data_IF_444693886324
#
_entry.id   IF_444693886324
#
_cell.length_a   1.000
_cell.length_b   1.000
_cell.length_c   1.000
_cell.angle_alpha   90.00
_cell.angle_beta   90.00
_cell.angle_gamma   90.00
#
_symmetry.space_group_name_H-M   'P 1'
#
loop_
_entity.id
_entity.type
_entity.pdbx_description
1 polymer ?
#
# COMPACT_ATOMS: atom_id res chain seq x y z
N UNK A 1 -1.84 90.71 28.39
CA UNK A 1 -0.72 89.91 28.71
C UNK A 1 -0.09 88.63 28.96
N UNK A 2 0.26 88.09 27.94
CA UNK A 2 0.74 86.46 27.65
C UNK A 2 1.99 86.06 27.72
N UNK A 3 2.70 85.61 29.08
CA UNK A 3 4.33 84.95 28.92
C UNK A 3 4.17 83.65 27.96
N UNK A 4 5.09 83.74 27.35
CA UNK A 4 5.31 82.61 26.41
C UNK A 4 6.63 81.86 27.04
N UNK A 5 6.88 80.28 27.88
CA UNK A 5 7.91 80.27 28.42
C UNK A 5 7.93 78.79 27.58
N UNK A 6 9.02 79.13 26.49
CA UNK A 6 10.21 78.18 26.13
C UNK A 6 10.70 77.61 26.89
N UNK A 7 10.18 76.07 26.85
CA UNK A 7 10.94 74.72 27.59
C UNK A 7 11.78 74.02 26.58
N UNK A 8 13.09 74.47 26.82
CA UNK A 8 13.93 73.40 25.57
C UNK A 8 14.28 72.11 26.49
N UNK A 9 13.78 71.51 26.05
CA UNK A 9 13.98 69.53 26.12
C UNK A 9 15.42 69.29 25.59
N UNK A 10 16.46 69.19 25.91
CA UNK A 10 17.62 68.51 26.09
C UNK A 10 16.98 67.25 25.53
N UNK A 11 17.23 66.71 24.33
CA UNK A 11 17.59 65.28 23.85
C UNK A 11 19.10 64.69 24.38
N UNK A 12 19.12 64.07 25.40
CA UNK A 12 20.33 63.08 25.96
C UNK A 12 19.80 62.12 25.06
N UNK A 13 20.50 61.71 24.14
CA UNK A 13 20.86 60.81 23.39
C UNK A 13 21.80 59.86 24.62
N UNK A 14 22.10 58.65 24.73
CA UNK A 14 22.08 57.61 25.06
C UNK A 14 22.87 56.84 24.39
N UNK A 15 23.99 57.20 23.92
CA UNK A 15 24.88 56.33 23.06
C UNK A 15 25.31 55.09 24.14
N UNK A 16 23.89 53.81 23.78
CA UNK A 16 24.77 52.60 24.56
C UNK A 16 25.60 52.05 23.83
N UNK A 17 27.07 52.49 24.11
CA UNK A 17 27.63 51.39 23.47
C UNK A 17 27.72 50.26 24.21
N UNK A 18 26.69 49.08 23.59
CA UNK A 18 26.38 47.67 23.91
C UNK A 18 27.12 47.11 22.37
N UNK A 19 28.73 47.56 22.16
CA UNK A 19 29.08 46.73 21.18
C UNK A 19 28.67 44.97 21.57
N UNK A 20 27.54 44.69 21.48
CA UNK A 20 26.98 42.97 21.76
C UNK A 20 27.88 42.42 20.68
N UNK A 21 28.81 42.14 21.52
CA UNK A 21 29.72 40.81 20.05
C UNK A 21 28.41 40.08 19.75
N UNK A 22 28.70 39.35 18.29
CA UNK A 22 27.20 38.88 17.76
C UNK A 22 27.42 37.38 18.98
N UNK A 23 26.17 37.33 19.07
CA UNK A 23 26.05 35.76 19.98
C UNK A 23 26.46 34.68 18.74
N UNK A 24 27.61 34.44 18.96
CA UNK A 24 27.86 32.72 18.15
C UNK A 24 27.05 31.82 17.74
N UNK A 25 25.80 31.54 17.36
CA UNK A 25 24.92 30.30 17.41
C UNK A 25 26.11 29.06 18.01
N UNK A 26 25.46 28.52 18.53
CA UNK A 26 25.87 27.34 19.27
C UNK A 26 24.96 25.97 19.11
N UNK A 27 23.82 26.50 18.17
CA UNK A 27 22.81 25.16 17.80
C UNK A 27 22.98 24.05 17.15
N UNK A 28 23.80 23.93 16.45
CA UNK A 28 24.33 23.06 15.05
C UNK A 28 23.30 22.22 14.87
N UNK A 29 22.39 22.62 14.10
CA UNK A 29 21.02 22.19 14.32
C UNK A 29 21.59 22.17 12.01
N UNK A 30 20.58 21.26 11.59
CA UNK A 30 20.20 20.93 10.19
C UNK A 30 18.40 21.45 10.04
N UNK A 31 18.50 22.47 9.60
CA UNK A 31 17.09 22.79 9.39
C UNK A 31 16.49 22.69 7.75
N UNK A 32 17.62 22.00 7.02
CA UNK A 32 16.94 21.09 5.60
C UNK A 32 17.88 20.70 4.82
N UNK A 33 16.96 19.37 4.28
CA UNK A 33 17.49 18.50 3.45
C UNK A 33 17.00 17.67 2.81
N UNK A 34 17.48 17.66 1.53
CA UNK A 34 16.98 17.42 0.03
C UNK A 34 18.07 16.81 -0.37
N UNK A 35 17.85 15.53 -0.97
CA UNK A 35 18.56 15.05 -2.58
C UNK A 35 18.14 15.37 -3.79
N UNK A 36 19.36 15.40 -4.46
CA UNK A 36 18.79 15.78 -5.91
C UNK A 36 18.30 14.96 -6.44
N UNK A 37 18.14 14.90 -7.99
CA UNK A 37 17.02 14.25 -8.60
C UNK A 37 17.75 12.95 -8.94
N UNK A 38 17.00 11.79 -8.43
CA UNK A 38 17.46 10.16 -7.99
C UNK A 38 17.33 9.70 -9.30
N UNK A 39 18.06 8.61 -9.49
CA UNK A 39 18.31 7.76 -10.78
C UNK A 39 17.77 6.21 -10.17
N UNK A 40 16.71 5.00 -11.16
CA UNK A 40 16.59 3.98 -10.53
C UNK A 40 16.59 3.22 -11.88
N UNK A 41 17.64 1.83 -12.04
CA UNK A 41 17.46 0.76 -13.26
C UNK A 41 16.18 -0.01 -13.35
N UNK A 42 15.29 -0.07 -14.05
CA UNK A 42 14.24 -0.43 -13.77
C UNK A 42 14.24 -1.79 -14.95
N UNK A 43 14.11 -2.98 -14.50
CA UNK A 43 13.99 -4.19 -15.20
C UNK A 43 12.69 -4.12 -15.79
N UNK A 44 12.33 -4.73 -17.03
CA UNK A 44 11.02 -5.11 -17.72
C UNK A 44 11.01 -5.60 -18.78
N UNK A 45 10.10 -6.23 -19.38
CA UNK A 45 10.08 -7.25 -20.44
C UNK A 45 9.95 -6.23 -21.82
N UNK A 46 10.32 -6.57 -22.84
CA UNK A 46 9.67 -5.76 -24.35
C UNK A 46 8.56 -6.03 -24.37
N UNK A 47 7.90 -4.92 -25.37
CA UNK A 47 6.29 -5.06 -25.85
C UNK A 47 5.74 -6.60 -26.49
N UNK A 48 6.94 -6.97 -27.06
CA UNK A 48 6.14 -8.32 -27.76
C UNK A 48 6.43 -9.31 -26.42
N UNK A 49 7.09 -9.15 -25.06
CA UNK A 49 7.63 -10.22 -23.76
C UNK A 49 8.30 -11.28 -24.24
N UNK A 50 9.28 -10.92 -25.24
CA UNK A 50 10.78 -12.18 -25.33
C UNK A 50 11.52 -11.40 -24.82
N UNK A 51 12.11 -10.79 -24.98
CA UNK A 51 12.97 -10.22 -23.88
C UNK A 51 13.06 -9.27 -22.69
N UNK A 52 14.25 -9.47 -21.94
CA UNK A 52 14.20 -8.99 -21.06
C UNK A 52 14.87 -7.37 -21.83
N UNK A 53 14.16 -6.24 -21.00
CA UNK A 53 14.76 -4.77 -20.80
C UNK A 53 14.96 -4.19 -19.88
N UNK A 54 15.82 -3.13 -19.78
CA UNK A 54 16.29 -2.33 -18.97
C UNK A 54 16.18 -0.87 -19.54
N UNK A 55 15.71 -0.03 -18.42
CA UNK A 55 15.27 1.47 -19.18
C UNK A 55 15.98 2.27 -17.63
N UNK A 56 16.44 3.46 -17.67
CA UNK A 56 16.62 4.48 -16.51
C UNK A 56 15.53 5.19 -16.35
N UNK A 57 14.95 5.57 -15.01
CA UNK A 57 13.86 6.22 -14.65
C UNK A 57 14.42 7.06 -13.89
N UNK A 58 14.07 8.75 -13.95
CA UNK A 58 14.23 9.64 -13.12
C UNK A 58 13.05 9.80 -12.27
N UNK A 59 13.69 10.06 -10.82
CA UNK A 59 12.94 10.07 -9.69
C UNK A 59 13.22 11.69 -9.29
N UNK A 60 11.57 12.70 -9.43
CA UNK A 60 11.96 13.72 -8.86
C UNK A 60 12.21 14.07 -7.66
N UNK A 61 12.99 14.83 -6.92
CA UNK A 61 13.41 15.35 -5.32
C UNK A 61 11.89 15.91 -4.52
N UNK A 62 10.97 15.95 -5.34
CA UNK A 62 10.04 16.40 -4.59
C UNK A 62 9.06 15.17 -4.28
N UNK A 63 9.25 14.11 -4.78
CA UNK A 63 8.33 12.63 -4.03
C UNK A 63 8.86 12.47 -2.95
N UNK A 64 9.92 12.30 -2.86
CA UNK A 64 10.37 12.02 -1.43
C UNK A 64 10.63 12.70 -0.34
N UNK A 65 10.30 13.38 0.54
CA UNK A 65 10.89 14.23 1.80
C UNK A 65 11.43 13.90 2.70
N UNK A 66 12.12 14.25 2.96
CA UNK A 66 12.84 14.21 3.88
C UNK A 66 12.50 14.37 5.78
N UNK A 67 12.84 13.55 6.49
CA UNK A 67 12.45 14.42 8.11
C UNK A 67 13.66 14.59 8.96
N UNK A 68 14.13 15.61 9.55
CA UNK A 68 14.94 16.05 10.56
C UNK A 68 14.41 15.88 11.74
N UNK A 69 14.67 14.76 12.53
CA UNK A 69 14.59 14.50 13.82
C UNK A 69 15.62 15.17 14.83
N UNK A 70 15.51 16.62 15.31
CA UNK A 70 16.34 16.91 15.88
C UNK A 70 16.36 16.09 17.67
N UNK A 71 15.52 15.60 17.72
CA UNK A 71 15.38 15.09 19.81
C UNK A 71 16.71 13.72 19.24
N UNK A 72 16.75 12.58 18.07
CA UNK A 72 17.29 11.62 17.75
C UNK A 72 18.56 11.68 17.01
N UNK A 73 18.34 13.25 16.80
CA UNK A 73 19.40 13.66 15.60
C UNK A 73 19.46 12.57 14.56
N UNK A 74 18.43 12.15 13.63
CA UNK A 74 18.86 11.15 12.38
C UNK A 74 17.82 12.03 11.40
N UNK A 75 18.31 11.57 9.98
CA UNK A 75 17.33 12.74 8.93
C UNK A 75 16.67 11.21 8.05
N UNK A 76 15.88 11.55 7.63
CA UNK A 76 15.67 9.97 6.30
C UNK A 76 14.06 10.78 5.65
N UNK A 77 14.26 9.90 5.01
CA UNK A 77 12.88 10.05 4.05
C UNK A 77 11.99 9.48 4.31
N UNK A 78 10.65 10.19 4.42
CA UNK A 78 9.51 9.53 5.09
C UNK A 78 8.73 8.39 4.44
N UNK A 79 8.44 8.36 3.01
CA UNK A 79 8.66 7.01 2.38
C UNK A 79 9.81 6.12 1.64
N UNK A 80 9.94 5.46 1.43
CA UNK A 80 11.02 4.35 1.34
C UNK A 80 11.12 4.61 -0.74
N UNK A 81 12.26 4.80 -1.28
CA UNK A 81 13.01 5.00 -2.35
C UNK A 81 12.69 3.50 -3.13
N UNK A 82 11.87 3.83 -4.54
CA UNK A 82 11.72 2.56 -5.27
C UNK A 82 12.86 1.76 -5.27
N UNK A 83 12.75 0.22 -5.43
CA UNK A 83 13.82 -0.25 -5.53
C UNK A 83 14.34 -0.04 -6.84
N UNK A 84 15.93 -0.35 -6.84
CA UNK A 84 16.97 0.17 -7.62
C UNK A 84 17.30 1.37 -7.94
N UNK A 85 17.21 1.92 -7.18
CA UNK A 85 17.11 3.28 -6.48
C UNK A 85 19.09 3.31 -6.10
N UNK A 86 20.27 4.19 -7.98
CA UNK A 86 21.43 4.15 -7.14
C UNK A 86 21.71 5.56 -6.03
N UNK A 87 22.19 4.93 -4.71
CA UNK A 87 22.41 5.87 -4.12
C UNK A 87 24.15 5.95 -4.00
N UNK A 88 24.97 5.03 -4.56
CA UNK A 88 26.23 5.93 -4.57
C UNK A 88 27.01 6.85 -4.83
N UNK A 89 26.34 7.52 -5.35
CA UNK A 89 26.88 8.87 -5.90
C UNK A 89 25.55 10.11 -6.21
N UNK A 90 24.79 10.13 -5.20
CA UNK A 90 24.07 11.32 -4.64
C UNK A 90 24.41 12.40 -4.40
N UNK A 91 23.91 13.74 -5.21
CA UNK A 91 23.91 14.80 -4.48
C UNK A 91 22.86 15.40 -3.77
N UNK A 92 23.32 16.75 -2.95
CA UNK A 92 22.74 16.96 -2.56
C UNK A 92 22.25 18.44 -2.85
N UNK A 93 20.81 18.46 -3.05
CA UNK A 93 20.08 19.71 -3.85
C UNK A 93 20.35 20.78 -2.60
N UNK A 94 19.55 20.24 -1.69
CA UNK A 94 19.55 21.42 -0.62
C UNK A 94 19.94 20.99 0.81
N UNK A 95 20.65 21.45 1.39
CA UNK A 95 21.24 21.51 2.64
C UNK A 95 21.66 22.76 3.43
N UNK A 96 20.89 22.63 4.69
CA UNK A 96 21.14 23.85 5.34
C UNK A 96 21.19 23.54 6.78
N UNK A 97 22.12 24.48 7.40
CA UNK A 97 22.55 23.97 8.99
C UNK A 97 23.00 25.31 9.30
N UNK A 98 22.58 25.29 10.65
CA UNK A 98 23.76 26.23 11.56
C UNK A 98 24.66 25.75 12.08
N UNK A 99 25.94 26.21 11.10
CA UNK A 99 27.12 25.79 11.61
C UNK A 99 28.33 24.97 10.17
N UNK A 100 29.33 24.65 10.36
CA UNK A 100 30.00 23.96 9.77
C UNK A 100 30.02 22.39 9.34
N UNK A 101 29.44 22.20 8.05
CA UNK A 101 29.22 20.59 8.31
C UNK A 101 29.94 19.92 7.48
N UNK A 102 30.31 18.67 8.47
CA UNK A 102 31.47 17.89 7.73
C UNK A 102 31.13 16.25 7.92
N UNK A 103 31.13 15.43 6.66
CA UNK A 103 31.14 13.91 6.33
C UNK A 103 31.67 13.00 6.78
N UNK A 104 31.37 11.93 8.13
CA UNK A 104 32.41 11.36 8.31
C UNK A 104 32.71 9.93 7.02
N UNK A 105 34.04 9.76 7.43
CA UNK A 105 34.00 8.88 6.60
C UNK A 105 33.94 7.22 7.01
N UNK A 106 33.09 6.87 6.36
CA UNK A 106 33.08 5.21 6.51
C UNK A 106 34.40 4.59 6.81
N UNK A 107 35.51 4.75 6.48
CA UNK A 107 36.75 3.71 5.90
C UNK A 107 37.51 4.56 7.31
N UNK A 108 38.04 5.79 7.55
CA UNK A 108 39.18 6.24 8.02
C UNK A 108 38.54 7.14 9.17
N UNK A 109 37.43 7.32 9.41
CA UNK A 109 36.72 8.06 10.65
C UNK A 109 36.93 9.46 10.37
N UNK A 110 37.50 9.65 9.85
CA UNK A 110 37.60 11.28 9.15
C UNK A 110 36.72 11.93 9.09
N UNK A 111 36.44 13.15 9.09
CA UNK A 111 35.51 13.84 8.41
C UNK A 111 35.91 15.03 7.31
N UNK A 112 34.86 15.52 6.16
CA UNK A 112 35.72 15.95 5.62
C UNK A 112 34.34 17.29 4.87
N UNK A 113 34.44 18.18 4.88
CA UNK A 113 33.83 19.57 4.67
C UNK A 113 32.85 19.17 3.47
N UNK A 114 31.59 19.16 3.47
CA UNK A 114 30.57 19.31 2.74
C UNK A 114 29.61 20.35 2.17
N UNK A 115 29.28 20.31 0.70
CA UNK A 115 28.60 21.60 0.42
C UNK A 115 27.24 20.71 -0.33
N UNK A 116 26.25 22.13 -0.72
CA UNK A 116 25.45 21.22 -2.04
C UNK A 116 25.89 21.60 -3.02
N UNK A 117 25.64 20.25 -3.70
CA UNK A 117 26.48 19.31 -4.81
C UNK A 117 27.63 18.45 -4.69
N UNK A 118 27.99 18.18 -3.41
CA UNK A 118 28.90 17.33 -2.77
C UNK A 118 28.24 15.23 -3.47
N UNK A 119 29.02 14.92 -4.03
CA UNK A 119 28.56 13.74 -4.20
C UNK A 119 29.02 12.63 -2.87
N UNK A 120 27.47 12.42 -2.31
CA UNK A 120 27.80 11.18 -1.11
C UNK A 120 27.27 10.37 -1.58
N UNK A 121 28.14 8.76 -0.83
CA UNK A 121 27.72 7.75 -1.19
C UNK A 121 26.54 7.35 0.18
N UNK A 122 25.43 7.17 -0.13
CA UNK A 122 24.35 6.67 0.83
C UNK A 122 23.53 5.16 0.60
N UNK A 123 24.51 4.60 0.39
CA UNK A 123 23.59 3.04 0.63
C UNK A 123 24.13 2.55 1.72
N UNK A 124 24.59 2.61 2.61
CA UNK A 124 24.41 2.55 4.13
C UNK A 124 24.77 4.12 5.09
N UNK A 125 23.70 4.18 5.74
CA UNK A 125 23.90 4.92 6.87
C UNK A 125 25.05 6.15 7.12
N UNK A 126 24.98 7.39 7.08
CA UNK A 126 26.20 8.11 7.37
C UNK A 126 26.03 9.36 8.43
N UNK A 127 27.28 9.42 8.92
CA UNK A 127 27.20 10.56 9.81
C UNK A 127 27.77 12.07 9.47
N UNK A 128 26.55 12.99 9.82
CA UNK A 128 27.03 14.20 9.73
C UNK A 128 27.07 15.14 11.27
N UNK A 129 28.71 15.59 10.62
CA UNK A 129 28.91 16.33 12.18
C UNK A 129 28.72 18.09 11.44
N UNK A 130 27.92 18.85 13.08
CA UNK A 130 27.81 19.95 12.48
C UNK A 130 28.58 20.78 13.50
N UNK A 131 29.16 21.48 13.40
CA UNK A 131 30.32 22.05 14.43
C UNK A 131 29.90 23.45 13.96
N UNK A 132 29.67 24.10 15.58
CA UNK A 132 29.25 25.76 15.96
C UNK A 132 30.75 26.60 15.13
N UNK A 133 30.14 28.12 14.59
CA UNK A 133 30.73 28.97 14.83
C UNK A 133 31.89 29.20 15.72
N UNK A 134 31.28 28.88 16.91
CA UNK A 134 32.10 29.08 18.32
C UNK A 134 33.45 28.59 18.59
N UNK A 135 33.39 27.22 17.16
CA UNK A 135 34.61 26.64 17.55
C UNK A 135 34.87 25.66 18.57
N UNK A 136 33.37 24.92 19.46
CA UNK A 136 33.23 23.83 20.49
C UNK A 136 32.27 23.02 19.85
N UNK A 137 31.02 23.64 19.45
CA UNK A 137 29.95 22.94 19.74
C UNK A 137 30.07 22.17 18.85
N UNK A 138 28.98 21.19 18.97
CA UNK A 138 29.11 19.95 17.83
C UNK A 138 27.62 19.00 18.11
N UNK A 139 27.08 18.76 17.03
CA UNK A 139 26.30 18.01 17.01
C UNK A 139 26.43 17.00 15.99
N UNK A 140 25.73 15.31 16.33
CA UNK A 140 26.28 14.96 15.04
C UNK A 140 24.64 14.07 14.74
N UNK A 141 24.50 13.88 13.21
CA UNK A 141 23.19 13.04 12.61
C UNK A 141 23.60 11.75 12.08
N UNK A 142 22.86 11.71 12.10
CA UNK A 142 22.61 9.76 11.26
C UNK A 142 22.05 10.05 9.67
N UNK A 143 22.40 10.27 9.27
CA UNK A 143 21.69 10.29 7.58
C UNK A 143 21.36 8.80 7.35
N UNK A 144 20.05 8.38 7.15
CA UNK A 144 19.17 7.22 6.55
C UNK A 144 18.60 6.91 5.40
N UNK A 145 18.90 6.35 4.18
CA UNK A 145 17.94 6.61 3.26
C UNK A 145 17.43 5.25 2.52
N UNK A 146 16.39 4.89 2.82
CA UNK A 146 15.20 4.20 3.19
C UNK A 146 15.23 3.81 1.68
N UNK A 147 15.34 2.71 0.73
CA UNK A 147 14.67 2.32 0.03
C UNK A 147 13.97 0.54 -0.08
N UNK A 148 13.10 0.46 -0.72
CA UNK A 148 12.20 -0.81 -0.87
C UNK A 148 13.04 -2.16 -1.60
N UNK A 149 12.87 -3.10 -1.33
CA UNK A 149 13.55 -4.40 -2.09
C UNK A 149 12.77 -4.69 -2.45
N UNK A 150 11.84 -4.91 -2.72
CA UNK A 150 10.65 -5.38 -3.95
C UNK A 150 10.11 -4.48 -4.24
N UNK A 151 9.72 -4.76 -5.75
CA UNK A 151 8.69 -4.25 -6.68
C UNK A 151 7.50 -4.17 -6.38
N UNK A 152 6.58 -3.42 -5.81
CA UNK A 152 5.09 -3.73 -5.27
C UNK A 152 4.16 -4.04 -6.26
N UNK A 153 4.08 -4.12 -7.76
CA UNK A 153 3.37 -4.96 -8.69
C UNK A 153 3.87 -5.90 -8.87
N UNK A 154 4.82 -6.44 -8.55
CA UNK A 154 5.52 -8.18 -8.72
C UNK A 154 4.80 -8.81 -8.44
N UNK A 155 4.14 -9.67 -8.91
CA UNK A 155 4.20 -11.43 -8.35
C UNK A 155 4.43 -12.12 -8.58
N UNK A 156 4.60 -13.31 -7.32
CA UNK A 156 5.36 -14.11 -7.25
C UNK A 156 5.13 -15.17 -7.38
N UNK A 157 5.25 -16.70 -8.04
CA UNK A 157 4.23 -18.09 -8.08
C UNK A 157 5.27 -18.65 -7.40
N UNK A 158 4.80 -19.61 -6.73
CA UNK A 158 5.75 -20.90 -6.08
C UNK A 158 4.25 -22.02 -6.27
N UNK A 159 4.68 -22.83 -5.93
CA UNK A 159 4.04 -24.00 -6.11
C UNK A 159 4.37 -25.23 -4.94
N UNK A 160 3.51 -24.93 -3.95
CA UNK A 160 3.25 -25.44 -2.56
C UNK A 160 3.21 -27.19 -2.92
N UNK A 161 3.38 -27.73 -1.61
CA UNK A 161 2.85 -28.88 -1.40
C UNK A 161 1.19 -29.08 -1.19
N UNK A 162 0.44 -30.13 -1.14
CA UNK A 162 -0.33 -30.21 -0.92
C UNK A 162 -0.49 -30.69 0.98
N UNK A 163 0.56 -30.80 1.49
CA UNK A 163 0.60 -30.74 2.68
C UNK A 163 0.43 -29.60 3.45
N UNK A 164 0.91 -28.27 2.58
CA UNK A 164 0.88 -27.17 2.56
C UNK A 164 -0.08 -26.46 2.68
N UNK A 165 -1.08 -27.03 1.58
CA UNK A 165 -2.44 -26.63 1.21
C UNK A 165 -3.29 -27.05 2.23
N UNK A 166 -3.21 -28.34 2.61
CA UNK A 166 -4.10 -28.55 3.94
C UNK A 166 -3.60 -27.87 5.45
N UNK A 167 -2.41 -27.82 5.08
CA UNK A 167 -1.94 -26.80 6.48
C UNK A 167 -2.88 -25.03 7.28
N UNK A 168 -3.22 -24.70 5.76
CA UNK A 168 -3.46 -23.52 5.87
C UNK A 168 -5.19 -23.62 6.21
N UNK A 169 -5.71 -24.56 6.49
CA UNK A 169 -7.25 -24.97 6.69
C UNK A 169 -7.86 -23.82 6.19
N UNK A 170 -8.39 -23.89 5.22
CA UNK A 170 -9.41 -23.33 4.19
C UNK A 170 -10.87 -23.88 4.60
N UNK A 171 -11.99 -23.10 5.04
CA UNK A 171 -13.04 -23.01 4.92
C UNK A 171 -13.63 -23.16 3.31
N UNK A 172 -14.10 -23.81 3.27
CA UNK A 172 -15.19 -23.83 1.70
C UNK A 172 -16.75 -23.94 2.25
N UNK A 173 -17.80 -23.18 2.09
CA UNK A 173 -18.87 -23.44 2.21
C UNK A 173 -19.37 -24.47 1.07
N UNK A 174 -20.88 -24.78 1.78
CA UNK A 174 -21.60 -25.94 0.54
C UNK A 174 -22.37 -24.95 -0.31
N UNK A 175 -22.36 -25.43 -2.01
CA UNK A 175 -22.77 -24.87 -2.87
C UNK A 175 -24.12 -24.28 -2.51
N UNK A 176 -24.06 -22.68 -2.77
CA UNK A 176 -25.37 -21.90 -2.74
C UNK A 176 -25.15 -21.04 -1.41
N UNK A 177 -24.05 -21.38 -0.89
CA UNK A 177 -24.33 -20.44 0.45
C UNK A 177 -22.72 -20.09 0.52
N UNK A 178 -22.56 -19.22 1.61
CA UNK A 178 -20.95 -17.91 1.36
C UNK A 178 -20.91 -17.47 2.77
N UNK A 179 -19.69 -17.59 3.54
CA UNK A 179 -19.94 -17.06 4.73
C UNK A 179 -18.47 -15.69 4.66
N UNK A 180 -18.58 -14.86 5.69
CA UNK A 180 -17.94 -13.52 6.14
C UNK A 180 -18.55 -12.67 7.42
N UNK A 181 -16.98 -12.63 8.23
CA UNK A 181 -17.46 -12.14 9.27
C UNK A 181 -18.20 -12.81 10.03
N UNK A 182 -17.78 -14.34 10.44
CA UNK A 182 -18.83 -15.47 11.59
C UNK A 182 -20.44 -15.07 11.09
N UNK A 183 -20.91 -14.29 9.86
CA UNK A 183 -22.31 -14.54 9.38
C UNK A 183 -22.26 -15.99 7.95
N UNK A 184 -23.02 -16.50 7.88
CA UNK A 184 -23.26 -17.29 6.88
C UNK A 184 -24.45 -16.61 6.12
N UNK A 185 -24.95 -17.00 4.73
CA UNK A 185 -25.96 -16.33 3.68
C UNK A 185 -25.48 -17.39 2.74
N UNK A 186 -27.07 -17.69 2.13
CA UNK A 186 -27.65 -18.05 1.16
C UNK A 186 -28.75 -17.49 0.60
N UNK A 187 -29.15 -18.10 -0.63
CA UNK A 187 -30.51 -18.01 -1.66
C UNK A 187 -31.31 -19.22 -1.69
N UNK A 188 -32.08 -18.95 -1.41
CA UNK A 188 -33.56 -20.11 -1.19
C UNK A 188 -34.59 -19.34 -2.00
N UNK A 189 -34.75 -19.97 -3.08
CA UNK A 189 -36.12 -19.35 -4.52
C UNK A 189 -35.66 -17.78 -4.93
N UNK A 190 -36.95 -17.26 -4.16
CA UNK A 190 -36.68 -15.65 -3.94
C UNK A 190 -36.31 -14.83 -2.65
N UNK A 191 -35.76 -15.49 -2.10
CA UNK A 191 -35.48 -15.15 -0.84
C UNK A 191 -33.72 -14.68 -0.63
N UNK A 192 -33.28 -14.10 -0.01
CA UNK A 192 -32.23 -14.02 0.82
C UNK A 192 -32.29 -14.17 2.23
N UNK A 193 -31.16 -14.96 2.50
CA UNK A 193 -31.18 -15.71 3.94
C UNK A 193 -30.24 -15.66 4.64
N UNK A 194 -29.71 -15.65 5.98
CA UNK A 194 -28.75 -15.03 6.30
C UNK A 194 -28.80 -15.94 7.82
N UNK A 195 -27.68 -16.70 8.62
CA UNK A 195 -27.33 -17.61 9.71
C UNK A 195 -26.15 -16.65 10.19
N UNK A 196 -26.22 -16.76 11.85
CA UNK A 196 -25.09 -16.77 12.23
C UNK A 196 -24.46 -18.01 12.85
N UNK A 197 -25.09 -18.89 13.19
CA UNK A 197 -24.96 -20.33 13.30
C UNK A 197 -24.91 -21.50 12.65
N UNK A 198 -24.87 -20.96 11.27
CA UNK A 198 -25.25 -22.00 10.23
C UNK A 198 -26.44 -23.31 10.26
N UNK A 199 -27.70 -23.39 11.36
CA UNK A 199 -28.40 -23.80 11.80
C UNK A 199 -30.05 -23.39 11.57
N UNK A 200 -30.06 -21.92 12.49
CA UNK A 200 -31.13 -21.26 11.74
C UNK A 200 -31.35 -19.69 11.16
N UNK A 201 -32.10 -19.88 10.25
CA UNK A 201 -32.01 -19.00 8.96
C UNK A 201 -32.85 -18.10 8.96
N UNK A 202 -32.78 -17.01 9.00
CA UNK A 202 -33.52 -16.04 9.22
C UNK A 202 -33.39 -15.15 7.34
N UNK A 203 -35.15 -14.70 7.24
CA UNK A 203 -35.14 -13.83 5.89
C UNK A 203 -34.49 -12.55 6.27
N UNK A 204 -33.48 -12.17 5.14
CA UNK A 204 -32.51 -11.00 4.88
C UNK A 204 -33.26 -9.72 4.14
N UNK A 205 -32.58 -8.34 4.26
CA UNK A 205 -33.69 -7.36 3.87
C UNK A 205 -33.05 -7.52 2.40
N UNK A 206 -34.11 -7.29 1.23
CA UNK A 206 -33.69 -7.10 0.11
C UNK A 206 -34.35 -6.24 -0.61
N UNK A 207 -34.21 -5.45 -1.95
CA UNK A 207 -34.97 -5.54 -2.72
C UNK A 207 -35.88 -6.12 -3.56
N UNK A 208 -37.55 -6.37 -3.74
CA UNK A 208 -38.45 -7.01 -3.74
C UNK A 208 -38.55 -7.05 -5.49
N UNK A 209 -38.32 -5.54 -6.10
CA UNK A 209 -38.42 -5.81 -7.24
C UNK A 209 -37.14 -6.51 -7.88
N UNK A 210 -36.24 -6.93 -7.22
CA UNK A 210 -34.81 -7.31 -8.12
C UNK A 210 -34.96 -8.60 -7.70
N UNK A 211 -35.90 -9.21 -6.67
CA UNK A 211 -36.18 -10.66 -6.71
C UNK A 211 -35.77 -11.79 -7.41
N UNK A 212 -36.32 -11.78 -8.74
CA UNK A 212 -36.36 -12.46 -9.75
C UNK A 212 -34.86 -12.48 -10.55
N UNK A 213 -34.24 -11.49 -10.38
CA UNK A 213 -32.54 -11.51 -10.76
C UNK A 213 -31.30 -12.22 -9.53
N UNK A 214 -32.44 -12.94 -8.49
CA UNK A 214 -31.72 -13.64 -7.32
C UNK A 214 -31.32 -14.71 -8.00
N UNK A 215 -29.70 -14.96 -7.98
CA UNK A 215 -29.09 -16.38 -8.47
C UNK A 215 -29.54 -17.42 -7.76
N UNK A 216 -29.46 -18.67 -8.86
CA UNK A 216 -30.08 -20.40 -8.65
C UNK A 216 -28.80 -21.43 -8.61
N UNK A 217 -27.46 -20.53 -8.93
CA UNK A 217 -26.91 -21.61 -8.82
C UNK A 217 -25.42 -20.85 -8.67
N UNK A 218 -24.04 -21.32 -8.70
CA UNK A 218 -22.62 -20.55 -8.31
C UNK A 218 -22.61 -19.50 -7.88
N UNK A 219 -23.45 -19.73 -6.59
CA UNK A 219 -23.18 -18.08 -5.03
C UNK A 219 -21.90 -18.47 -4.55
N UNK A 220 -21.30 -17.42 -4.45
CA UNK A 220 -20.21 -17.23 -3.52
C UNK A 220 -20.32 -15.55 -2.96
N UNK A 221 -19.23 -15.41 -1.95
CA UNK A 221 -19.41 -13.95 -1.58
C UNK A 221 -18.28 -13.54 -1.01
N UNK A 222 -18.02 -12.12 -0.58
CA UNK A 222 -16.84 -11.79 -0.27
C UNK A 222 -16.86 -10.34 0.81
N UNK A 223 -16.47 -10.21 1.77
CA UNK A 223 -16.62 -9.06 2.50
C UNK A 223 -15.48 -7.94 2.08
N UNK A 224 -15.94 -6.88 1.87
CA UNK A 224 -15.08 -5.55 1.85
C UNK A 224 -15.21 -4.62 3.22
N UNK A 225 -13.99 -4.37 3.69
CA UNK A 225 -14.18 -3.27 4.59
C UNK A 225 -13.74 -2.12 4.15
N UNK A 226 -14.29 -0.96 4.37
CA UNK A 226 -13.92 0.52 3.98
C UNK A 226 -12.81 0.57 5.13
N UNK A 227 -11.92 1.10 3.98
CA UNK A 227 -10.37 1.81 4.94
C UNK A 227 -10.73 3.29 4.78
N UNK A 228 -11.91 4.00 4.44
CA UNK A 228 -11.99 5.61 4.55
C UNK A 228 -13.37 5.49 5.57
N UNK A 229 -13.95 4.54 5.64
CA UNK A 229 -15.24 5.30 7.17
C UNK A 229 -15.23 3.94 7.98
N UNK A 230 -14.91 4.26 8.77
CA UNK A 230 -14.44 3.09 10.02
C UNK A 230 -16.09 2.57 10.27
N UNK A 231 -16.23 1.67 10.42
CA UNK A 231 -17.45 0.47 11.03
C UNK A 231 -18.17 0.63 9.41
N UNK A 232 -18.14 0.83 8.57
CA UNK A 232 -18.97 0.29 7.12
C UNK A 232 -17.84 -0.43 6.54
N UNK A 233 -18.89 -1.68 5.96
CA UNK A 233 -18.65 -2.62 5.52
C UNK A 233 -19.35 -3.00 4.59
N UNK A 234 -19.04 -3.68 3.35
CA UNK A 234 -19.91 -4.45 2.57
C UNK A 234 -19.70 -5.46 2.08
N UNK A 235 -20.96 -6.69 1.97
CA UNK A 235 -20.82 -7.76 1.55
C UNK A 235 -21.19 -7.78 0.24
N UNK A 236 -20.87 -8.40 -0.63
CA UNK A 236 -20.86 -8.69 -2.33
C UNK A 236 -21.25 -10.11 -2.42
N UNK A 237 -22.19 -10.08 -3.17
CA UNK A 237 -22.84 -11.81 -3.49
C UNK A 237 -22.47 -11.65 -5.07
N UNK A 238 -21.65 -12.47 -5.81
CA UNK A 238 -22.39 -13.58 -6.99
C UNK A 238 -22.49 -14.29 -7.18
N UNK A 239 -23.31 -14.69 -8.31
CA UNK A 239 -24.03 -16.43 -9.15
C UNK A 239 -24.45 -15.73 -9.95
N UNK A 240 -25.05 -16.98 -10.57
CA UNK A 240 -25.41 -16.98 -12.00
C UNK A 240 -27.12 -17.83 -11.96
N UNK A 241 -27.47 -17.24 -12.67
CA UNK A 241 -29.10 -17.46 -13.13
C UNK A 241 -29.41 -17.86 -14.71
N UNK A 242 -29.49 -18.88 -15.26
CA UNK A 242 -30.10 -18.75 -16.64
C UNK A 242 -29.08 -18.57 -17.56
N UNK A 243 -27.70 -18.83 -17.10
CA UNK A 243 -26.47 -18.97 -18.26
C UNK A 243 -25.88 -17.13 -17.79
N UNK A 244 -26.28 -16.53 -16.60
CA UNK A 244 -26.39 -14.66 -16.57
C UNK A 244 -25.92 -14.90 -14.96
N UNK A 245 -24.90 -13.89 -15.34
CA UNK A 245 -23.93 -14.03 -14.18
C UNK A 245 -24.77 -12.40 -13.42
N UNK A 246 -25.17 -12.36 -11.91
CA UNK A 246 -25.71 -11.37 -11.12
C UNK A 246 -24.99 -11.45 -10.10
N UNK A 247 -24.70 -9.71 -9.46
CA UNK A 247 -24.04 -9.56 -8.27
C UNK A 247 -24.67 -8.34 -7.61
N UNK A 248 -24.71 -8.83 -6.66
CA UNK A 248 -25.61 -8.01 -5.63
C UNK A 248 -24.61 -7.22 -4.24
N UNK A 249 -25.04 -6.42 -3.81
CA UNK A 249 -24.20 -5.91 -2.22
C UNK A 249 -25.20 -6.01 -1.43
N UNK A 250 -24.30 -5.28 -0.08
CA UNK A 250 -24.92 -5.07 1.11
C UNK A 250 -24.16 -4.17 1.98
N UNK A 251 -24.54 -2.96 2.27
CA UNK A 251 -23.69 -2.08 3.27
C UNK A 251 -23.84 -2.70 4.81
N UNK A 252 -23.22 -2.72 5.11
CA UNK A 252 -23.31 -3.06 6.73
C UNK A 252 -22.63 -1.99 7.72
N UNK A 253 -23.07 -1.45 9.21
CA UNK A 253 -22.77 -0.34 9.63
C UNK A 253 -22.87 -1.53 11.08
N UNK A 254 -21.14 -1.85 11.10
CA UNK A 254 -21.13 -2.11 12.11
C UNK A 254 -21.58 -1.57 14.39
N UNK A 255 -21.48 -0.27 13.58
CA UNK A 255 -22.49 0.59 15.05
C UNK A 255 -23.80 0.57 14.52
N UNK A 256 -24.32 -0.41 13.65
CA UNK A 256 -25.90 0.08 13.85
C UNK A 256 -26.63 0.62 13.95
N UNK A 257 -26.20 1.95 13.46
CA UNK A 257 -26.96 3.12 13.05
C UNK A 257 -28.01 3.38 11.78
N UNK A 258 -27.44 2.76 11.21
CA UNK A 258 -27.92 2.63 9.43
C UNK A 258 -28.64 0.97 9.01
N UNK A 259 -29.33 0.82 8.61
CA UNK A 259 -30.14 -0.48 7.95
C UNK A 259 -30.10 -0.42 6.08
N UNK A 260 -29.48 -1.37 5.77
CA UNK A 260 -28.93 -1.59 4.21
C UNK A 260 -30.00 -2.79 4.13
N UNK A 261 -30.05 -2.75 3.04
CA UNK A 261 -31.31 -4.44 2.28
C UNK A 261 -30.03 -4.33 1.72
N UNK A 262 -30.07 -5.61 0.93
CA UNK A 262 -29.61 -6.30 -0.70
C UNK A 262 -30.25 -5.39 -1.59
N UNK A 263 -29.13 -4.85 -2.45
CA UNK A 263 -29.32 -4.38 -3.92
C UNK A 263 -28.67 -5.48 -4.74
N UNK A 264 -29.19 -5.65 -6.16
CA UNK A 264 -28.67 -5.70 -7.39
C UNK A 264 -27.79 -4.84 -7.37
N UNK A 265 -26.31 -4.93 -7.74
CA UNK A 265 -25.69 -4.20 -8.65
C UNK A 265 -25.69 -4.21 -10.03
N UNK A 266 -26.01 -3.07 -10.62
CA UNK A 266 -25.97 -3.06 -12.18
C UNK A 266 -24.81 -2.79 -12.50
N UNK A 267 -24.38 -3.67 -13.56
CA UNK A 267 -23.30 -3.95 -14.16
C UNK A 267 -23.60 -2.67 -15.50
N UNK A 268 -22.48 -2.36 -15.91
CA UNK A 268 -23.08 -1.51 -17.73
C UNK A 268 -23.03 -2.68 -18.79
N UNK A 269 -23.73 -2.43 -19.69
CA UNK A 269 -23.60 -3.62 -20.92
C UNK A 269 -22.57 -3.58 -21.86
N UNK A 270 -21.42 -3.13 -21.61
CA UNK A 270 -20.22 -2.91 -21.51
C UNK A 270 -19.67 -4.45 -22.18
N UNK A 271 -19.71 -4.82 -23.24
CA UNK A 271 -18.67 -6.29 -22.99
C UNK A 271 -17.50 -5.89 -22.84
N UNK A 272 -17.14 -7.23 -22.08
CA UNK A 272 -15.54 -7.28 -21.32
C UNK A 272 -15.35 -6.27 -19.73
N UNK A 273 -16.49 -6.23 -19.27
CA UNK A 273 -16.99 -5.49 -18.28
C UNK A 273 -17.83 -6.01 -17.44
N UNK A 274 -18.44 -6.85 -17.45
CA UNK A 274 -19.83 -8.10 -17.21
C UNK A 274 -19.19 -8.88 -16.60
N UNK A 275 -19.27 -9.44 -14.88
CA UNK A 275 -18.67 -10.63 -14.36
C UNK A 275 -19.18 -11.89 -14.94
N UNK A 276 -17.59 -12.45 -15.29
CA UNK A 276 -18.18 -13.81 -16.49
C UNK A 276 -18.95 -14.88 -15.81
N UNK A 277 -19.28 -15.43 -16.54
CA UNK A 277 -20.66 -16.67 -15.91
C UNK A 277 -19.20 -17.76 -15.54
N UNK A 278 -19.26 -18.18 -14.36
CA UNK A 278 -18.43 -18.83 -13.73
C UNK A 278 -19.50 -20.47 -13.07
N UNK A 279 -18.42 -21.44 -13.23
CA UNK A 279 -19.02 -22.82 -12.55
C UNK A 279 -17.55 -22.47 -11.38
N UNK A 280 -18.32 -23.35 -10.39
CA UNK A 280 -17.99 -23.33 -8.52
C UNK A 280 -16.97 -21.99 -8.64
N UNK A 281 -17.56 -20.91 -8.78
CA UNK A 281 -16.59 -19.77 -8.30
C UNK A 281 -15.99 -19.51 -7.10
N UNK A 282 -15.25 -18.92 -7.16
CA UNK A 282 -15.03 -18.25 -5.04
C UNK A 282 -14.50 -16.85 -5.78
N UNK A 283 -15.21 -16.16 -4.79
CA UNK A 283 -15.06 -14.67 -4.43
C UNK A 283 -14.79 -14.31 -3.07
N UNK A 284 -13.20 -13.22 -3.18
CA UNK A 284 -12.41 -12.49 -1.83
C UNK A 284 -12.23 -11.61 -2.08
N UNK A 285 -11.70 -10.66 -0.98
CA UNK A 285 -11.35 -9.55 -0.89
C UNK A 285 -9.72 -9.82 -1.31
N UNK A 286 -9.35 -9.16 -2.41
CA UNK A 286 -7.69 -9.12 -2.44
C UNK A 286 -7.82 -7.16 -3.20
N UNK A 287 -6.63 -6.74 -3.06
CA UNK A 287 -5.73 -6.10 -3.49
C UNK A 287 -6.87 -4.43 -3.39
N UNK A 288 -7.38 -4.31 -2.30
CA UNK A 288 -8.39 -3.07 -1.73
C UNK A 288 -9.81 -3.54 -3.15
N UNK A 289 -10.49 -4.70 -3.35
CA UNK A 289 -11.59 -5.03 -4.29
C UNK A 289 -11.50 -6.60 -4.18
N UNK A 290 -12.12 -7.12 -5.21
CA UNK A 290 -13.00 -8.02 -4.89
C UNK A 290 -12.09 -8.86 -5.98
N UNK A 291 -11.83 -9.99 -5.97
CA UNK A 291 -11.36 -11.06 -7.24
C UNK A 291 -12.25 -12.20 -7.15
N UNK A 292 -12.32 -12.39 -8.42
CA UNK A 292 -13.53 -13.84 -8.71
C UNK A 292 -12.84 -14.43 -9.11
N UNK A 293 -12.54 -16.12 -8.61
CA UNK A 293 -11.75 -16.68 -9.60
C UNK A 293 -12.56 -18.31 -9.86
N UNK A 294 -12.70 -18.57 -10.74
CA UNK A 294 -13.87 -20.13 -10.92
C UNK A 294 -13.23 -20.32 -12.46
N UNK A 295 -14.04 -21.51 -13.41
CA UNK A 295 -13.83 -21.97 -14.37
C UNK A 295 -15.20 -21.69 -15.56
N UNK A 296 -14.69 -21.48 -16.90
CA UNK A 296 -16.27 -21.79 -17.08
C UNK A 296 -16.30 -23.44 -17.83
N UNK A 297 -17.81 -23.29 -18.38
CA UNK A 297 -18.33 -24.59 -18.81
C UNK A 297 -17.49 -25.54 -19.65
N UNK A 298 -15.91 -24.41 -19.94
CA UNK A 298 -14.99 -25.68 -20.52
C UNK A 298 -13.91 -26.30 -19.79
N UNK A 299 -14.18 -25.68 -18.24
CA UNK A 299 -12.83 -25.68 -17.87
C UNK A 299 -12.11 -25.19 -17.62
N UNK A 300 -11.96 -23.90 -17.92
CA UNK A 300 -10.94 -22.85 -18.06
C UNK A 300 -11.00 -21.75 -17.14
N UNK A 301 -9.68 -21.54 -16.38
CA UNK A 301 -9.54 -21.09 -15.18
C UNK A 301 -9.41 -19.49 -15.52
N UNK A 302 -10.25 -18.83 -14.79
CA UNK A 302 -10.93 -17.29 -15.07
C UNK A 302 -10.32 -16.69 -13.79
N UNK A 303 -10.03 -15.45 -14.14
CA UNK A 303 -9.55 -14.32 -12.58
C UNK A 303 -9.86 -13.47 -13.38
N UNK A 304 -11.06 -12.66 -12.61
CA UNK A 304 -11.74 -11.51 -12.98
C UNK A 304 -11.37 -10.91 -11.70
N UNK A 305 -10.87 -9.20 -12.01
CA UNK A 305 -11.20 -8.13 -10.46
C UNK A 305 -11.84 -7.29 -10.62
N UNK A 306 -12.51 -6.68 -9.95
CA UNK A 306 -13.44 -5.76 -9.42
C UNK A 306 -13.03 -4.51 -8.25
N UNK A 307 -12.88 -3.49 -8.62
CA UNK A 307 -12.63 -2.17 -8.04
C UNK A 307 -13.38 -1.60 -7.52
N UNK A 308 -14.94 -1.26 -8.24
CA UNK A 308 -15.93 -1.07 -7.95
C UNK A 308 -17.02 -1.18 -7.32
N UNK A 309 -17.26 -2.29 -6.56
CA UNK A 309 -17.72 -3.40 -5.23
C UNK A 309 -18.68 -4.18 -6.54
N UNK A 310 -18.24 -4.88 -7.28
CA UNK A 310 -18.65 -6.18 -8.36
C UNK A 310 -19.15 -5.09 -9.82
N UNK A 311 -19.59 -4.28 -9.96
CA UNK A 311 -19.92 -3.20 -11.02
C UNK A 311 -19.00 -3.52 -12.36
N UNK A 312 -17.68 -3.30 -12.53
CA UNK A 312 -17.30 -3.60 -13.49
C UNK A 312 -16.31 -4.91 -12.93
N UNK A 313 -16.08 -5.90 -14.15
CA UNK A 313 -14.84 -6.50 -13.83
C UNK A 313 -13.69 -6.71 -14.97
N UNK A 314 -12.62 -6.79 -14.76
CA UNK A 314 -11.46 -6.79 -15.61
C UNK A 314 -10.61 -7.38 -15.02
N UNK A 315 -9.40 -8.01 -15.80
CA UNK A 315 -8.34 -8.85 -15.94
C UNK A 315 -7.79 -7.81 -14.59
N UNK A 316 -6.91 -8.26 -13.67
CA UNK A 316 -5.88 -7.69 -12.38
C UNK A 316 -4.76 -7.55 -13.40
N UNK A 317 -4.42 -5.99 -13.17
CA UNK A 317 -2.71 -5.99 -13.81
C UNK A 317 -1.89 -6.30 -13.74
N UNK A 318 -1.50 -6.56 -12.60
CA UNK A 318 -0.59 -7.45 -11.92
C UNK A 318 -0.46 -8.98 -11.97
N UNK A 319 -1.41 -9.64 -11.78
CA UNK A 319 -2.25 -11.30 -10.84
C UNK A 319 -2.17 -11.93 -12.70
N UNK A 320 -1.32 -12.12 -13.33
CA UNK A 320 -1.09 -13.19 -14.57
C UNK A 320 -0.73 -14.49 -14.16
N UNK A 321 -1.36 -15.68 -14.80
CA UNK A 321 -1.03 -17.04 -14.43
C UNK A 321 0.02 -17.01 -15.02
N UNK A 322 1.25 -18.23 -14.30
CA UNK A 322 2.38 -18.58 -14.66
C UNK A 322 2.30 -19.16 -16.08
N UNK A 323 2.92 -19.08 -17.44
CA UNK A 323 3.36 -19.77 -18.20
C UNK A 323 3.12 -21.37 -18.50
N UNK A 324 3.60 -21.82 -17.05
CA UNK A 324 3.61 -23.32 -17.41
C UNK A 324 2.29 -24.00 -16.16
N UNK A 325 1.26 -22.91 -16.10
CA UNK A 325 -0.35 -23.18 -15.32
C UNK A 325 -0.93 -23.60 -16.39
N UNK A 326 -1.52 -24.40 -16.18
CA UNK A 326 -2.37 -25.18 -17.00
C UNK A 326 -3.60 -24.29 -16.64
N UNK A 327 -3.79 -24.11 -17.98
CA UNK A 327 -5.52 -23.48 -17.99
C UNK A 327 -6.66 -23.75 -17.66
N UNK A 328 -6.46 -25.22 -18.64
CA UNK A 328 -7.92 -26.35 -18.38
C UNK A 328 -8.00 -27.20 -16.64
N UNK A 329 -8.61 -26.89 -16.09
CA UNK A 329 -8.99 -27.56 -14.63
C UNK A 329 -9.91 -28.22 -14.68
N UNK A 330 -9.95 -29.55 -14.20
CA UNK A 330 -11.64 -30.29 -13.81
C UNK A 330 -11.83 -29.78 -12.16
N UNK A 331 -10.93 -28.97 -11.65
CA UNK A 331 -11.02 -29.15 -10.44
C UNK A 331 -10.43 -27.62 -9.81
N UNK A 332 -11.07 -26.98 -9.29
CA UNK A 332 -10.29 -25.59 -8.78
C UNK A 332 -10.79 -25.30 -7.48
N UNK A 333 -9.91 -24.90 -6.30
CA UNK A 333 -10.46 -23.98 -5.44
C UNK A 333 -9.34 -22.91 -4.95
N UNK A 334 -9.57 -21.68 -4.97
CA UNK A 334 -9.32 -20.64 -4.77
C UNK A 334 -9.10 -19.96 -3.17
N UNK A 335 -8.43 -19.71 -2.42
CA UNK A 335 -8.29 -18.90 -0.83
C UNK A 335 -7.55 -17.85 -0.78
N UNK A 336 -7.66 -16.81 0.24
CA UNK A 336 -6.73 -15.80 0.05
C UNK A 336 -6.38 -16.37 1.78
N UNK A 337 -5.01 -16.17 1.94
CA UNK A 337 -4.44 -16.76 3.25
C UNK A 337 -4.48 -15.50 4.11
N UNK A 338 -4.31 -15.44 5.79
CA UNK A 338 -3.99 -14.54 6.49
C UNK A 338 -2.60 -14.01 5.84
N UNK A 339 -1.82 -13.92 5.03
CA UNK A 339 -0.50 -13.27 4.85
C UNK A 339 -1.03 -12.57 3.34
N UNK A 340 -2.43 -12.72 3.13
CA UNK A 340 -2.75 -11.54 2.05
C UNK A 340 -2.29 -12.72 0.78
N UNK A 341 -1.89 -13.75 0.45
CA UNK A 341 -1.30 -15.17 -0.58
C UNK A 341 -2.84 -15.48 -1.48
N UNK A 342 -2.63 -15.53 -2.16
CA UNK A 342 -3.91 -16.46 -3.21
C UNK A 342 -2.82 -17.82 -3.59
N UNK A 343 -4.11 -18.55 -3.23
CA UNK A 343 -4.10 -20.23 -3.04
C UNK A 343 -4.84 -20.33 -4.22
N UNK A 344 -4.43 -21.49 -5.30
CA UNK A 344 -5.08 -22.24 -6.13
C UNK A 344 -4.92 -23.68 -5.87
N UNK A 345 -5.77 -24.74 -5.53
CA UNK A 345 -6.25 -25.99 -5.68
C UNK A 345 -6.39 -26.63 -6.98
N UNK A 346 -5.45 -27.39 -7.81
CA UNK A 346 -6.09 -28.15 -9.03
C UNK A 346 -6.08 -29.23 -9.38
N UNK A 347 -6.60 -29.94 -10.30
CA UNK A 347 -6.08 -31.56 -10.27
C UNK A 347 -4.52 -31.30 -10.83
N UNK A 348 -4.10 -30.08 -11.02
CA UNK A 348 -3.08 -30.55 -11.29
C UNK A 348 -1.65 -29.97 -10.48
N UNK A 349 -1.92 -29.64 -9.09
CA UNK A 349 -1.45 -29.26 -7.72
C UNK A 349 -1.73 -27.89 -7.66
N UNK A 350 -1.00 -27.64 -6.53
CA UNK A 350 -0.95 -26.60 -5.57
C UNK A 350 -0.31 -25.58 -6.35
N UNK A 351 -0.95 -24.09 -5.99
CA UNK A 351 -0.54 -22.32 -6.33
C UNK A 351 -0.18 -21.45 -5.79
N UNK A 352 0.58 -20.78 -5.13
CA UNK A 352 0.72 -19.56 -4.42
C UNK A 352 1.34 -18.64 -5.52
N UNK A 353 0.05 -17.51 -5.18
CA UNK A 353 0.59 -16.72 -5.84
C UNK A 353 0.80 -15.17 -4.51
N UNK A 354 2.22 -14.49 -4.56
CA UNK A 354 2.12 -13.69 -3.71
C UNK A 354 2.44 -12.14 -4.29
N UNK A 355 1.79 -11.22 -4.44
CA UNK A 355 1.94 -9.83 -5.17
C UNK A 355 2.24 -8.79 -3.71
N UNK A 356 3.70 -8.51 -4.10
CA UNK A 356 4.64 -8.41 -3.32
C UNK A 356 3.72 -6.70 -1.94
N UNK A 357 2.74 -6.13 -2.63
CA UNK A 357 2.37 -4.92 -2.27
C UNK A 357 1.67 -5.21 -1.13
N UNK A 358 1.04 -6.16 -1.40
CA UNK A 358 0.15 -7.32 0.20
C UNK A 358 0.83 -7.73 1.15
N UNK A 359 2.22 -8.46 1.04
CA UNK A 359 2.47 -9.28 1.54
C UNK A 359 3.90 -8.99 1.49
N UNK A 360 4.41 -7.73 2.21
CA UNK A 360 5.96 -7.47 1.96
C UNK A 360 6.53 -8.04 3.12
N UNK A 361 7.50 -8.75 2.24
CA UNK A 361 8.49 -8.87 3.37
C UNK A 361 9.42 -7.78 4.23
N UNK A 362 9.13 -8.07 5.01
CA UNK A 362 9.58 -6.88 6.31
C UNK A 362 11.50 -7.48 6.98
N UNK A 363 11.69 -6.79 7.52
CA UNK A 363 11.71 -4.96 7.05
C UNK A 363 12.08 -4.61 5.42
N UNK A 364 11.22 -4.14 4.92
CA UNK A 364 11.83 -3.58 3.40
C UNK A 364 12.36 -2.50 3.59
N UNK A 365 12.93 -1.93 4.58
CA UNK A 365 14.00 -1.18 4.73
C UNK A 365 14.55 -1.24 6.36
N UNK A 366 15.78 -1.94 6.46
CA UNK A 366 16.22 -1.44 7.64
C UNK A 366 16.59 -0.21 7.88
N UNK A 367 16.26 -0.07 9.40
CA UNK A 367 16.07 1.18 9.83
C UNK A 367 16.22 0.42 11.33
N UNK A 368 17.27 1.07 11.75
CA UNK A 368 17.53 0.92 13.01
C UNK A 368 17.42 2.05 13.99
N UNK A 369 16.02 2.21 14.90
CA UNK A 369 15.96 3.39 15.91
C UNK A 369 17.12 3.62 16.45
N UNK A 370 17.87 5.01 16.83
CA UNK A 370 19.02 4.37 17.63
C UNK A 370 18.45 4.21 19.30
N UNK A 371 18.90 3.46 19.56
CA UNK A 371 18.46 2.65 21.34
C UNK A 371 18.43 3.86 21.99
N UNK A 372 17.43 3.61 22.52
CA UNK A 372 17.42 5.11 23.81
C UNK A 372 17.86 4.16 24.83
N UNK A 373 18.81 5.06 25.31
CA UNK A 373 19.92 5.00 26.30
C UNK A 373 19.06 5.44 27.70
#
# INVERSE_FOLDING_TARGET
MACLALGTTVLTSCFNDNTTVPEVSTDCVVTAFQLDKLQRTVQTRTKDGQKDSTYVQNIPESAYPFSIDQERNSIYNLDSLPKGVDLSRVKLQTFKANGLVRLVSLVNKSDTIISANTEVDLTKPRTLNVYGFDGVSKRSYTVEVRVHREEPNEVTWSQPTEAQWTAQNFEFEAAGSWSANGRKFRVNGAKMLTSTDGTTWNIDSMDVADAAFLPDANVTGALLVSREVKGLQEWVMYGTKEGRSSVWSRKWDTNGTYHFRWERVISPTLQGYVAPVLEHPQMMAFDGGLLLVGRTAQNEVVMRFSRDHGRTWVQHPDLVLPTHFSKTQKTLQAAIDKNGLLWLHTDNGVWCARLHRLSWIKPQVTYSLPSTK
#
